data_IF_931211157314
#
_entry.id   IF_931211157314
#
_cell.length_a   1.000
_cell.length_b   1.000
_cell.length_c   1.000
_cell.angle_alpha   90.00
_cell.angle_beta   90.00
_cell.angle_gamma   90.00
#
_symmetry.space_group_name_H-M   'P 1'
#
loop_
_entity.id
_entity.type
_entity.pdbx_description
1 polymer ?
#
# COMPACT_ATOMS: atom_id res chain seq x y z
N UNK A 1 -0.24 -20.18 -9.28
CA UNK A 1 -1.03 -19.53 -9.22
C UNK A 1 -1.08 -19.44 -7.38
N UNK A 2 -0.39 -18.21 -6.82
CA UNK A 2 -0.46 -17.71 -5.81
C UNK A 2 -1.36 -16.91 -5.54
N UNK A 3 -2.17 -17.72 -4.33
CA UNK A 3 -3.96 -16.90 -3.90
C UNK A 3 -3.13 -15.46 -3.34
N UNK A 4 -3.53 -14.37 -4.08
CA UNK A 4 -3.81 -12.79 -3.51
C UNK A 4 -4.21 -13.28 -1.90
N UNK A 5 -4.04 -12.55 -0.51
CA UNK A 5 -5.28 -12.84 0.31
C UNK A 5 -6.00 -11.36 0.33
N UNK A 6 -7.00 -11.71 0.03
CA UNK A 6 -8.19 -11.15 -0.13
C UNK A 6 -8.91 -9.92 1.05
N UNK A 7 -8.61 -11.07 2.25
CA UNK A 7 -9.50 -10.97 3.81
C UNK A 7 -8.45 -11.07 4.20
N UNK A 8 -7.79 -10.60 5.64
CA UNK A 8 -7.56 -11.29 7.18
C UNK A 8 -8.68 -10.90 8.31
N UNK A 9 -8.75 -11.95 8.82
CA UNK A 9 -9.50 -11.53 9.92
C UNK A 9 -8.73 -12.15 10.90
N UNK A 10 -8.58 -11.36 12.37
CA UNK A 10 -8.19 -11.03 13.26
C UNK A 10 -9.29 -11.09 14.32
N UNK A 11 -8.61 -10.66 16.11
CA UNK A 11 -9.27 -10.02 16.71
C UNK A 11 -9.86 -8.61 16.97
N UNK A 12 -8.97 -7.72 15.72
CA UNK A 12 -9.64 -6.42 15.63
C UNK A 12 -10.42 -6.11 14.63
N UNK A 13 -10.69 -7.13 13.75
CA UNK A 13 -11.62 -6.85 12.75
C UNK A 13 -11.56 -7.71 11.45
N UNK A 14 -11.72 -7.27 9.88
CA UNK A 14 -11.64 -7.78 8.98
C UNK A 14 -11.16 -7.01 7.93
N UNK A 15 -9.44 -7.12 7.80
CA UNK A 15 -9.00 -6.18 7.17
C UNK A 15 -9.25 -6.83 5.66
N UNK A 16 -9.46 -5.85 4.70
CA UNK A 16 -9.17 -6.05 3.10
C UNK A 16 -7.80 -4.88 2.68
N UNK A 17 -7.78 -6.52 1.70
CA UNK A 17 -6.73 -6.03 0.46
C UNK A 17 -7.01 -6.02 -1.13
N UNK A 18 -6.68 -4.65 -1.64
CA UNK A 18 -7.57 -4.41 -3.01
C UNK A 18 -5.88 -4.33 -3.60
N UNK A 19 -6.12 -4.84 -4.92
CA UNK A 19 -4.54 -5.22 -5.48
C UNK A 19 -4.60 -4.57 -6.82
N UNK A 20 -3.72 -4.24 -7.29
CA UNK A 20 -3.86 -3.43 -8.86
C UNK A 20 -3.71 -4.70 -9.84
N UNK A 21 -3.78 -4.33 -11.31
CA UNK A 21 -3.63 -5.49 -12.64
C UNK A 21 -2.43 -5.78 -12.48
N UNK A 22 -1.17 -5.53 -11.81
CA UNK A 22 -0.42 -5.86 -11.51
C UNK A 22 -0.14 -7.40 -9.92
N UNK A 23 -0.89 -7.47 -10.03
CA UNK A 23 -0.99 -7.93 -8.17
C UNK A 23 -0.34 -7.50 -6.99
N UNK A 24 -0.13 -6.10 -7.02
CA UNK A 24 0.63 -5.41 -6.16
C UNK A 24 -0.73 -4.50 -5.45
N UNK A 25 -0.41 -4.39 -3.79
CA UNK A 25 -1.44 -3.93 -2.90
C UNK A 25 -1.57 -2.13 -3.35
N UNK A 26 -2.86 -2.53 -3.68
CA UNK A 26 -3.30 -1.13 -4.32
C UNK A 26 -4.05 -0.56 -3.07
N UNK A 27 -4.87 -1.13 -2.38
CA UNK A 27 -4.91 -0.40 -0.96
C UNK A 27 -5.31 -1.58 0.09
N UNK A 28 -5.61 -1.18 1.15
CA UNK A 28 -5.72 -1.96 2.50
C UNK A 28 -6.45 -0.82 3.48
N UNK A 29 -7.97 -1.85 3.90
CA UNK A 29 -8.97 -0.93 4.99
C UNK A 29 -8.52 -1.89 6.18
N UNK A 30 -8.06 -1.22 6.79
CA UNK A 30 -7.71 -1.16 8.77
C UNK A 30 -8.82 -1.21 9.17
N UNK A 31 -9.59 -2.02 10.05
CA UNK A 31 -10.58 -1.96 11.04
C UNK A 31 -10.62 -1.55 12.40
N UNK A 32 -8.98 -1.93 12.72
CA UNK A 32 -8.62 -1.09 14.26
C UNK A 32 -8.41 0.10 13.98
N UNK A 33 -8.34 0.57 13.11
CA UNK A 33 -8.40 2.34 12.67
C UNK A 33 -9.45 3.07 12.30
N UNK A 34 -9.76 2.29 11.32
CA UNK A 34 -10.98 2.78 10.63
C UNK A 34 -10.48 2.88 9.59
N UNK A 35 -9.43 3.68 8.96
CA UNK A 35 -8.26 3.90 8.11
C UNK A 35 -8.07 2.87 6.91
N UNK A 36 -8.23 3.70 5.83
CA UNK A 36 -7.89 3.05 3.84
C UNK A 36 -6.71 3.58 4.11
N UNK A 37 -5.89 2.97 3.86
CA UNK A 37 -4.21 3.01 2.97
C UNK A 37 -4.41 2.67 1.65
N UNK A 38 -3.89 3.51 0.94
CA UNK A 38 -3.65 3.27 -0.58
C UNK A 38 -2.41 3.74 -0.90
N UNK A 39 -1.50 3.14 -1.74
CA UNK A 39 -0.02 2.53 -2.27
C UNK A 39 -0.10 3.22 -3.86
N UNK A 40 0.90 4.07 -3.97
CA UNK A 40 0.64 3.85 -5.76
C UNK A 40 2.32 3.11 -5.95
N UNK A 41 2.61 3.06 -6.65
CA UNK A 41 3.71 2.46 -7.40
C UNK A 41 4.20 3.14 -9.15
N UNK A 42 5.53 3.03 -8.92
CA UNK A 42 6.19 3.43 -10.66
C UNK A 42 6.04 1.90 -11.75
N UNK A 43 6.84 2.58 -12.43
CA UNK A 43 6.70 1.62 -13.89
C UNK A 43 7.43 0.34 -13.29
N UNK A 44 8.69 0.23 -12.88
CA UNK A 44 9.35 -0.51 -12.17
C UNK A 44 9.15 -1.06 -10.63
N UNK A 45 7.78 -1.87 -10.50
CA UNK A 45 7.01 -2.20 -9.05
C UNK A 45 7.50 -1.50 -8.06
N UNK A 46 8.35 -0.58 -7.83
CA UNK A 46 8.75 0.70 -6.76
C UNK A 46 7.45 1.21 -6.13
N UNK A 47 7.33 1.23 -4.81
CA UNK A 47 6.35 2.18 -4.09
C UNK A 47 6.91 3.36 -3.83
N UNK A 48 5.82 4.40 -4.55
CA UNK A 48 6.04 5.95 -4.99
C UNK A 48 5.08 6.79 -4.11
N UNK A 49 3.80 5.79 -3.03
CA UNK A 49 3.51 6.84 -1.61
C UNK A 49 2.60 5.86 -1.55
N UNK A 50 2.45 6.08 0.27
CA UNK A 50 1.59 5.51 1.06
C UNK A 50 0.56 6.73 1.62
N UNK A 51 -0.85 6.73 0.97
CA UNK A 51 -1.59 7.61 1.79
C UNK A 51 -2.03 6.85 2.93
N UNK A 52 -2.49 7.30 4.35
CA UNK A 52 -2.19 7.17 5.39
C UNK A 52 -4.39 7.59 5.77
N UNK A 53 -5.12 7.28 4.46
CA UNK A 53 -6.41 7.81 4.24
C UNK A 53 -6.57 9.23 4.17
N UNK A 54 -8.02 9.35 4.56
CA UNK A 54 -8.62 11.16 4.92
C UNK A 54 -8.07 11.93 5.93
N UNK A 55 -7.15 12.72 5.57
CA UNK A 55 -6.38 13.50 6.74
C UNK A 55 -5.53 13.13 7.53
N UNK A 56 -4.84 12.22 6.58
CA UNK A 56 -3.65 11.46 7.14
C UNK A 56 -2.76 11.97 6.01
N UNK A 57 -0.96 11.38 6.66
CA UNK A 57 -0.59 12.19 6.08
C UNK A 57 0.02 11.41 4.87
N UNK A 58 0.99 11.84 3.98
CA UNK A 58 0.95 11.08 2.50
C UNK A 58 2.24 11.08 2.76
N UNK A 59 3.13 9.51 2.62
CA UNK A 59 4.11 9.42 2.80
C UNK A 59 4.80 9.30 1.36
N UNK A 60 5.92 9.79 0.83
CA UNK A 60 6.72 9.92 -0.47
C UNK A 60 7.97 8.84 -0.67
N UNK A 61 7.93 8.26 -1.79
CA UNK A 61 9.47 7.83 -1.94
C UNK A 61 10.16 8.21 -3.32
N UNK A 62 11.36 8.82 -3.27
CA UNK A 62 12.18 8.83 -4.72
C UNK A 62 12.97 7.40 -4.39
N UNK A 63 13.47 7.10 -5.76
CA UNK A 63 14.13 6.45 -6.50
C UNK A 63 15.83 7.06 -7.29
N UNK A 64 16.81 6.91 -7.24
CA UNK A 64 17.29 6.84 -8.37
C UNK A 64 17.43 5.77 -9.31
N UNK A 65 17.95 5.90 -10.52
CA UNK A 65 17.96 5.09 -11.99
C UNK A 65 18.60 3.78 -11.23
N UNK A 66 19.49 3.38 -10.77
CA UNK A 66 20.14 2.18 -9.61
C UNK A 66 18.71 1.48 -9.05
N UNK A 67 17.37 1.81 -8.93
CA UNK A 67 16.36 1.66 -8.04
C UNK A 67 16.46 1.69 -6.42
N UNK A 68 18.00 2.37 -6.24
CA UNK A 68 17.97 2.58 -4.63
C UNK A 68 17.00 4.10 -4.25
N UNK A 69 16.96 3.45 -2.98
CA UNK A 69 15.79 4.69 -2.14
C UNK A 69 16.89 6.07 -1.79
N UNK A 70 16.52 7.08 -2.36
CA UNK A 70 16.95 8.39 -2.50
C UNK A 70 16.16 9.51 -1.73
N UNK A 71 15.07 9.17 -1.17
CA UNK A 71 14.06 10.18 -0.51
C UNK A 71 13.13 9.54 0.28
N UNK A 72 12.50 9.57 1.50
CA UNK A 72 11.56 9.24 2.03
C UNK A 72 11.07 10.68 3.15
N UNK A 73 9.74 11.12 2.43
CA UNK A 73 9.44 12.30 3.25
C UNK A 73 7.60 12.12 3.67
#
# INVERSE_FOLDING_TARGET
ADAQMLTRKDAAGTTSYGYDSAGRLASLDEPATGTRLTYSYGKLDELRSINYGTGGQTRAFSYDDDHQLTGDV
#
